data_IF_638588083834
#
_entry.id   IF_638588083834
#
_cell.length_a   1.000
_cell.length_b   1.000
_cell.length_c   1.000
_cell.angle_alpha   90.00
_cell.angle_beta   90.00
_cell.angle_gamma   90.00
#
_symmetry.space_group_name_H-M   'P 1'
#
loop_
_entity.id
_entity.type
_entity.pdbx_description
1 polymer ?
#
# COMPACT_ATOMS: atom_id res chain seq x y z
N UNK A 1 -3.58 36.60 43.77
CA UNK A 1 -3.97 34.85 43.75
C UNK A 1 -4.17 34.64 42.43
N UNK A 2 -3.49 34.00 41.49
CA UNK A 2 -3.93 34.10 40.56
C UNK A 2 -3.28 32.17 40.57
N UNK A 3 -4.09 31.45 40.42
CA UNK A 3 -3.42 30.08 40.63
C UNK A 3 -3.06 29.07 39.22
N UNK A 4 -2.25 29.04 38.52
CA UNK A 4 -1.72 28.79 37.16
C UNK A 4 -1.73 27.39 37.33
N UNK A 5 -3.09 26.24 37.02
CA UNK A 5 -2.62 25.17 36.55
C UNK A 5 -1.80 24.30 35.90
N UNK A 6 -0.89 24.44 35.90
CA UNK A 6 0.36 23.72 35.13
C UNK A 6 -0.56 21.87 34.65
N UNK A 7 -0.84 21.56 32.75
CA UNK A 7 -1.19 20.45 32.86
C UNK A 7 0.12 19.50 32.92
N UNK A 8 -0.32 18.40 33.46
CA UNK A 8 0.71 17.49 33.40
C UNK A 8 1.22 17.19 32.14
N UNK A 9 3.27 16.89 32.12
CA UNK A 9 3.26 16.44 30.70
C UNK A 9 3.18 15.23 30.86
N UNK A 10 2.74 15.00 29.44
CA UNK A 10 2.56 13.73 28.67
C UNK A 10 4.33 12.42 28.66
N UNK A 11 3.98 11.58 29.80
CA UNK A 11 4.87 10.54 30.25
C UNK A 11 4.88 9.81 28.41
N UNK A 12 6.55 9.90 27.93
CA UNK A 12 6.22 9.18 26.63
C UNK A 12 5.94 7.33 26.88
N UNK A 13 5.62 6.75 26.80
CA UNK A 13 5.62 5.80 26.90
C UNK A 13 6.33 5.18 26.09
N UNK A 14 7.66 4.68 27.23
CA UNK A 14 8.74 4.09 26.61
C UNK A 14 8.11 2.19 27.03
N UNK A 15 7.39 1.49 25.89
CA UNK A 15 7.40 0.34 26.42
C UNK A 15 8.48 -0.31 25.32
N UNK A 16 9.45 -1.06 26.54
CA UNK A 16 10.25 -1.67 26.71
C UNK A 16 9.92 -2.75 26.51
N UNK A 17 9.37 -3.61 24.94
CA UNK A 17 9.05 -4.65 25.07
C UNK A 17 10.11 -5.81 24.90
N UNK A 18 10.46 -6.93 25.24
CA UNK A 18 11.51 -7.33 24.84
C UNK A 18 11.53 -7.92 23.19
N UNK A 19 12.74 -7.18 22.53
CA UNK A 19 13.15 -7.27 21.02
C UNK A 19 12.84 -8.71 20.38
N UNK A 20 11.92 -9.75 20.28
CA UNK A 20 11.48 -10.65 19.70
C UNK A 20 11.90 -10.35 17.83
N UNK A 21 13.09 -11.09 18.21
CA UNK A 21 13.51 -11.56 16.41
C UNK A 21 12.21 -11.81 15.80
N UNK A 22 11.96 -11.49 14.61
CA UNK A 22 10.66 -12.05 14.00
C UNK A 22 10.47 -11.65 12.16
N UNK A 23 10.01 -12.42 11.71
CA UNK A 23 9.74 -11.80 10.54
C UNK A 23 8.57 -11.09 10.25
N UNK A 24 8.99 -10.11 8.75
CA UNK A 24 8.04 -9.34 8.48
C UNK A 24 6.22 -10.15 8.76
N UNK A 25 5.33 -9.62 8.86
CA UNK A 25 4.17 -9.60 9.53
C UNK A 25 3.38 -8.74 8.43
N UNK A 26 2.59 -9.06 7.64
CA UNK A 26 1.12 -8.33 6.71
C UNK A 26 0.38 -9.06 6.51
N UNK A 27 -1.04 -8.79 6.96
CA UNK A 27 -1.97 -9.54 6.68
C UNK A 27 -2.71 -8.15 6.95
N UNK A 28 -4.28 -8.63 6.73
CA UNK A 28 -5.89 -7.94 6.62
C UNK A 28 -5.62 -6.55 8.20
N UNK A 29 -4.94 -7.30 8.54
CA UNK A 29 -5.44 -6.57 10.40
C UNK A 29 -3.69 -5.66 10.82
N UNK A 30 -2.61 -6.26 10.01
CA UNK A 30 -1.05 -5.74 11.08
C UNK A 30 -0.38 -5.65 9.84
N UNK A 31 0.34 -4.93 10.12
CA UNK A 31 1.65 -4.47 9.33
C UNK A 31 3.31 -4.33 10.25
N UNK A 32 3.99 -4.73 10.24
CA UNK A 32 5.18 -5.10 10.67
C UNK A 32 6.04 -5.46 9.89
N UNK A 33 7.56 -4.38 9.90
CA UNK A 33 8.52 -4.86 9.64
C UNK A 33 9.38 -5.90 10.35
N UNK A 34 10.50 -6.73 9.90
CA UNK A 34 11.22 -7.63 10.26
C UNK A 34 12.20 -6.74 11.22
N UNK A 35 11.84 -7.49 12.49
CA UNK A 35 12.76 -7.42 13.50
C UNK A 35 14.08 -7.96 13.46
N UNK A 36 15.19 -6.76 13.48
CA UNK A 36 17.21 -7.75 13.57
C UNK A 36 17.35 -8.25 15.23
N UNK A 37 18.20 -8.77 14.76
CA UNK A 37 18.79 -9.02 16.30
C UNK A 37 19.70 -7.98 17.10
N UNK A 38 19.70 -6.86 16.34
CA UNK A 38 19.88 -5.81 17.18
C UNK A 38 18.55 -4.72 17.36
N UNK A 39 17.13 -5.40 18.01
CA UNK A 39 16.06 -5.23 17.84
C UNK A 39 15.55 -4.02 17.29
N UNK A 40 16.04 -3.59 16.25
CA UNK A 40 15.67 -2.80 15.39
C UNK A 40 14.76 -3.44 14.52
N UNK A 41 13.95 -2.52 14.13
CA UNK A 41 12.82 -2.74 12.63
C UNK A 41 13.45 -2.42 11.36
N UNK A 42 13.14 -3.32 10.65
CA UNK A 42 13.73 -2.94 8.84
C UNK A 42 12.35 -2.70 8.13
N UNK A 43 12.93 -2.04 6.63
CA UNK A 43 12.11 -1.53 6.34
C UNK A 43 10.99 -3.10 5.52
N UNK A 44 10.10 -2.25 5.22
CA UNK A 44 8.98 -3.53 4.65
C UNK A 44 9.74 -3.88 3.12
N UNK A 45 10.05 -5.34 2.91
CA UNK A 45 10.78 -5.98 1.78
C UNK A 45 9.73 -6.08 1.05
N UNK A 46 9.17 -5.45 -0.22
CA UNK A 46 8.53 -5.12 -0.96
C UNK A 46 8.33 -6.45 -2.01
N UNK A 47 9.87 -7.01 -2.53
CA UNK A 47 10.13 -7.64 -3.07
C UNK A 47 9.87 -9.20 -2.59
N UNK A 48 10.37 -9.33 -1.05
CA UNK A 48 9.69 -11.13 -0.78
C UNK A 48 8.40 -10.67 -0.43
N UNK A 49 7.39 -9.81 -0.31
CA UNK A 49 5.76 -9.81 -0.62
C UNK A 49 5.18 -10.38 -1.95
N UNK A 50 6.34 -10.12 -2.80
CA UNK A 50 5.77 -10.69 -4.49
C UNK A 50 5.91 -12.11 -4.38
N UNK A 51 7.29 -12.55 -3.56
CA UNK A 51 7.19 -14.38 -3.85
C UNK A 51 6.42 -14.97 -2.61
N UNK A 52 6.10 -13.84 -1.63
CA UNK A 52 5.13 -14.47 -0.80
C UNK A 52 3.61 -14.88 -0.71
N UNK A 53 3.02 -13.81 -1.52
CA UNK A 53 1.68 -13.53 -1.86
C UNK A 53 1.93 -14.31 -3.70
N UNK A 54 2.77 -14.25 -4.18
CA UNK A 54 2.29 -15.23 -5.26
C UNK A 54 1.91 -14.31 -6.46
N UNK A 55 2.21 -12.84 -6.29
CA UNK A 55 1.95 -11.75 -7.22
C UNK A 55 3.04 -11.60 -8.46
N UNK A 56 2.88 -10.57 -9.36
CA UNK A 56 3.64 -10.01 -10.33
C UNK A 56 4.29 -8.64 -10.44
N UNK A 57 5.18 -8.34 -10.42
CA UNK A 57 5.91 -7.21 -10.21
C UNK A 57 5.23 -6.53 -11.76
N UNK A 58 4.89 -5.41 -10.73
CA UNK A 58 4.59 -4.38 -12.42
C UNK A 58 6.01 -3.60 -12.58
N UNK A 59 6.84 -4.58 -13.27
CA UNK A 59 7.76 -3.76 -13.97
C UNK A 59 7.48 -2.72 -15.47
N UNK A 60 8.65 -2.62 -15.91
CA UNK A 60 8.33 -0.99 -16.74
C UNK A 60 8.42 -1.41 -18.48
N UNK A 61 8.41 -2.88 -18.49
CA UNK A 61 7.79 -3.41 -19.60
C UNK A 61 5.99 -3.49 -19.55
N UNK A 62 5.79 -3.72 -18.31
CA UNK A 62 4.24 -3.48 -18.70
C UNK A 62 3.47 -1.90 -18.21
N UNK A 63 4.60 -1.27 -17.75
CA UNK A 63 3.96 0.21 -17.40
C UNK A 63 4.38 0.84 -18.94
N UNK A 64 5.20 0.46 -19.62
CA UNK A 64 5.10 0.92 -21.16
C UNK A 64 4.05 0.12 -22.27
N UNK A 65 3.21 -0.83 -21.60
CA UNK A 65 2.51 -2.00 -22.25
C UNK A 65 1.30 -0.72 -22.45
N UNK A 66 1.14 -0.56 -20.58
CA UNK A 66 -0.61 0.10 -20.43
C UNK A 66 -0.11 1.69 -21.12
N UNK A 67 0.80 2.50 -21.26
CA UNK A 67 0.59 3.72 -22.15
C UNK A 67 0.13 3.31 -23.35
N UNK A 68 1.04 2.48 -24.16
CA UNK A 68 0.40 1.92 -25.78
C UNK A 68 -0.92 1.41 -25.59
N UNK A 69 -1.19 0.82 -24.94
CA UNK A 69 -3.01 -0.01 -24.88
C UNK A 69 -4.19 1.21 -24.48
N UNK A 70 -3.59 1.80 -23.43
CA UNK A 70 -4.72 2.69 -23.31
C UNK A 70 -4.29 4.11 -23.72
N UNK A 71 -3.44 4.67 -24.44
CA UNK A 71 -3.22 5.70 -24.87
C UNK A 71 -2.93 6.62 -23.52
N UNK A 72 -2.93 6.41 -22.21
CA UNK A 72 -2.90 7.09 -21.33
C UNK A 72 -1.73 6.84 -20.12
N UNK A 73 -0.65 8.34 -19.93
CA UNK A 73 0.35 7.84 -19.10
C UNK A 73 0.13 7.23 -17.52
N UNK A 74 0.70 5.89 -17.79
CA UNK A 74 0.86 4.97 -16.59
C UNK A 74 0.67 5.79 -14.92
N UNK A 75 -0.75 5.83 -14.46
CA UNK A 75 -0.75 6.75 -12.83
C UNK A 75 0.22 6.77 -12.16
N UNK A 76 1.05 8.11 -11.52
CA UNK A 76 2.25 8.24 -10.76
C UNK A 76 2.23 7.20 -9.54
N UNK A 77 1.39 6.57 -9.23
CA UNK A 77 1.66 4.94 -8.16
C UNK A 77 2.41 4.50 -8.45
N UNK A 78 1.82 3.72 -10.14
CA UNK A 78 2.59 2.93 -10.53
C UNK A 78 4.00 3.22 -10.90
N UNK A 79 4.40 4.25 -11.48
CA UNK A 79 5.94 4.93 -11.82
C UNK A 79 6.47 5.34 -10.92
N UNK A 80 6.30 5.08 -9.69
CA UNK A 80 6.86 5.26 -8.42
C UNK A 80 6.81 4.20 -7.51
N UNK A 81 6.34 2.89 -8.16
CA UNK A 81 6.09 1.70 -7.03
C UNK A 81 5.18 1.86 -5.35
N UNK A 82 4.45 2.86 -5.89
CA UNK A 82 3.28 2.30 -4.58
C UNK A 82 2.24 1.55 -5.12
N UNK A 83 2.14 1.31 -6.18
CA UNK A 83 0.99 0.12 -6.72
C UNK A 83 2.68 -0.52 -7.62
N UNK A 84 3.30 -1.41 -7.18
CA UNK A 84 4.37 -2.34 -7.18
C UNK A 84 3.88 -3.58 -7.82
N UNK A 85 2.87 -4.64 -7.27
CA UNK A 85 2.41 -5.87 -7.85
C UNK A 85 1.12 -5.73 -8.55
N UNK A 86 0.44 -6.96 -8.97
CA UNK A 86 -0.33 -7.43 -9.87
C UNK A 86 -0.98 -8.86 -9.51
N UNK A 87 -1.87 -9.15 -9.94
CA UNK A 87 -2.57 -10.54 -10.86
C UNK A 87 -3.13 -9.96 -11.75
N UNK A 88 -2.54 -11.03 -12.89
CA UNK A 88 -3.59 -11.07 -13.88
C UNK A 88 -3.60 -9.51 -15.13
N UNK A 89 -3.37 -8.75 -14.49
CA UNK A 89 -2.95 -7.23 -15.49
C UNK A 89 -2.91 -7.28 -16.59
N UNK A 90 -1.96 -8.25 -17.16
CA UNK A 90 -1.72 -8.52 -18.84
C UNK A 90 -3.23 -9.08 -19.05
N UNK A 91 -3.94 -10.00 -18.69
CA UNK A 91 -5.53 -9.88 -18.78
C UNK A 91 -6.23 -9.14 -19.19
N UNK A 92 -6.09 -7.91 -17.78
CA UNK A 92 -7.16 -6.71 -18.03
C UNK A 92 -6.87 -6.12 -19.72
N UNK A 93 -5.26 -6.09 -19.62
CA UNK A 93 -4.90 -5.24 -20.62
C UNK A 93 -5.13 -6.14 -22.06
N UNK A 94 -5.37 -6.92 -22.22
CA UNK A 94 -5.77 -8.30 -23.48
C UNK A 94 -7.24 -7.87 -23.79
N UNK A 95 -8.01 -7.54 -22.55
CA UNK A 95 -9.41 -7.50 -22.50
C UNK A 95 -9.39 -6.10 -23.51
N UNK A 96 -8.96 -5.20 -22.57
CA UNK A 96 -9.04 -3.75 -23.05
C UNK A 96 -8.71 -3.50 -24.64
N UNK A 97 -7.80 -4.34 -25.40
CA UNK A 97 -7.72 -3.90 -26.48
C UNK A 97 -8.11 -4.62 -27.44
N UNK A 98 -9.36 -6.17 -26.74
CA UNK A 98 -10.14 -6.72 -27.63
C UNK A 98 -11.79 -5.71 -27.65
N UNK A 99 -11.62 -4.82 -26.60
CA UNK A 99 -12.69 -4.50 -26.60
C UNK A 99 -13.74 -4.74 -25.75
N UNK A 100 -13.37 -5.85 -25.01
CA UNK A 100 -14.14 -7.03 -23.89
C UNK A 100 -14.27 -5.94 -22.80
N UNK A 101 -15.99 -6.16 -21.94
CA UNK A 101 -15.88 -5.23 -20.63
C UNK A 101 -15.80 -5.90 -19.43
N UNK A 102 -15.08 -5.17 -18.90
CA UNK A 102 -14.97 -5.70 -17.14
C UNK A 102 -15.02 -4.03 -16.36
N UNK A 103 -14.78 -4.48 -15.02
CA UNK A 103 -14.96 -3.67 -14.25
C UNK A 103 -14.41 -3.42 -13.16
N UNK A 104 -14.21 -2.05 -12.61
CA UNK A 104 -13.39 -2.74 -11.31
C UNK A 104 -13.89 -2.67 -9.95
N UNK A 105 -13.45 -3.03 -9.26
CA UNK A 105 -14.23 -3.84 -8.01
C UNK A 105 -13.11 -2.69 -6.46
N UNK A 106 -13.44 -2.07 -6.00
CA UNK A 106 -12.91 -1.35 -4.78
C UNK A 106 -13.51 -1.51 -3.58
N UNK A 107 -13.34 -2.13 -2.04
CA UNK A 107 -14.30 -1.64 -0.78
C UNK A 107 -13.07 -1.00 0.26
N UNK A 108 -14.16 -0.66 1.30
CA UNK A 108 -13.80 -0.22 2.51
C UNK A 108 -14.20 -0.32 3.68
N UNK A 109 -13.78 -1.13 4.69
CA UNK A 109 -14.46 -1.73 5.71
C UNK A 109 -14.95 -0.66 6.95
N UNK A 110 -15.97 -0.08 6.99
CA UNK A 110 -15.97 1.36 8.30
C UNK A 110 -15.55 1.28 9.25
N UNK A 111 -14.60 2.02 9.21
CA UNK A 111 -13.94 2.64 10.47
C UNK A 111 -14.47 4.15 11.01
N UNK A 112 -14.08 4.23 12.22
CA UNK A 112 -14.46 5.48 13.23
C UNK A 112 -14.03 7.07 12.80
N UNK A 113 -15.43 7.75 12.79
CA UNK A 113 -15.58 8.85 12.60
C UNK A 113 -15.08 10.07 11.32
N UNK A 114 -13.75 9.11 10.98
CA UNK A 114 -12.93 9.78 9.58
C UNK A 114 -12.37 9.17 8.77
N UNK A 115 -11.65 10.07 7.66
CA UNK A 115 -10.59 8.91 6.37
C UNK A 115 -9.93 9.86 7.05
N UNK A 116 -8.37 9.22 7.13
CA UNK A 116 -7.35 9.87 7.19
C UNK A 116 -6.43 9.46 5.75
N UNK A 117 -5.42 10.19 5.23
CA UNK A 117 -4.66 10.26 3.61
C UNK A 117 -4.12 8.75 3.75
N UNK A 118 -3.99 8.37 4.37
CA UNK A 118 -3.72 6.34 3.88
C UNK A 118 -5.01 6.13 3.06
N UNK A 119 -5.95 6.44 3.52
CA UNK A 119 -7.45 5.58 2.92
C UNK A 119 -7.55 6.01 1.51
N UNK A 120 -7.26 7.74 1.09
CA UNK A 120 -7.38 8.12 -0.17
C UNK A 120 -6.69 7.21 -1.18
N UNK A 121 -6.06 6.78 -1.06
CA UNK A 121 -4.64 6.35 -1.82
C UNK A 121 -4.80 5.52 -3.03
N UNK A 122 -5.94 4.38 -2.48
CA UNK A 122 -6.69 2.93 -3.00
C UNK A 122 -7.75 4.24 -4.17
N UNK A 123 -8.39 5.12 -3.63
CA UNK A 123 -10.11 5.91 -4.05
C UNK A 123 -9.58 6.73 -5.53
N UNK A 124 -8.14 7.38 -5.04
CA UNK A 124 -7.23 8.57 -5.90
C UNK A 124 -6.94 7.55 -7.32
N UNK A 125 -6.52 6.35 -7.16
CA UNK A 125 -6.25 5.45 -8.26
C UNK A 125 -7.12 4.86 -8.93
N UNK A 126 -8.16 3.99 -8.57
CA UNK A 126 -9.28 3.74 -9.13
C UNK A 126 -10.30 4.19 -9.79
N UNK A 127 -10.08 6.09 -9.47
CA UNK A 127 -10.78 6.89 -10.07
C UNK A 127 -9.98 7.28 -11.89
N UNK A 128 -8.94 6.99 -10.79
CA UNK A 128 -7.74 7.13 -12.18
C UNK A 128 -8.21 6.25 -13.81
N UNK A 129 -8.12 5.16 -12.69
CA UNK A 129 -8.20 4.06 -14.17
C UNK A 129 -9.59 4.47 -15.04
N UNK A 130 -10.67 5.03 -14.59
CA UNK A 130 -11.88 5.26 -14.84
C UNK A 130 -11.95 6.51 -15.91
N UNK A 131 -11.23 7.01 -16.26
CA UNK A 131 -11.16 8.73 -16.92
C UNK A 131 -9.78 8.34 -18.18
#
# INVERSE_FOLDING_TARGET
MADATIAPAVEDATVDAPAATGKQDINPWSVSGEVGEDGKVKAIDYRKLIDEFGTSLIDDALLERWERVTGSKPHRFMRRGIVFSHRDLTTILDRYEKNEPFFLYTGRGPSSDSMHIGHTQVFDFVKYDLS
#
